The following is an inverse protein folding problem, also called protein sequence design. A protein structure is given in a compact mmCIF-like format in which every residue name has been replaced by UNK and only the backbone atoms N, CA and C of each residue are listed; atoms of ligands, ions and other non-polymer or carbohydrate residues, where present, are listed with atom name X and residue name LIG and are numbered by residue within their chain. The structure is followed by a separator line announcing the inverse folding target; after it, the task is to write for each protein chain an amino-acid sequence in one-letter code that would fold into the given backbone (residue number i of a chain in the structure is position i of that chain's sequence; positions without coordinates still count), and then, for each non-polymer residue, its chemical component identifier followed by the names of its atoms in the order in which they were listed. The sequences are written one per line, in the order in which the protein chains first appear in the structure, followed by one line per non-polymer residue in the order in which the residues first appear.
data_IF_407291253115
#
_entry.id   IF_407291253115
#
_cell.length_a   1.000
_cell.length_b   1.000
_cell.length_c   1.000
_cell.angle_alpha   90.00
_cell.angle_beta   90.00
_cell.angle_gamma   90.00
#
_symmetry.space_group_name_H-M   'P 1'
#
loop_
_entity.id
_entity.type
_entity.pdbx_description
1 polymer ?
#
# COMPACT_ATOMS: atom_id res chain seq x y z
N UNK A 1 -13.90 -0.20 -9.07
CA UNK A 1 -13.51 -0.76 -7.56
C UNK A 1 -14.61 0.33 -6.53
N UNK A 2 -15.40 -0.23 -6.01
CA UNK A 2 -16.37 0.62 -5.06
C UNK A 2 -15.64 1.91 -4.27
N UNK A 3 -14.42 1.59 -3.61
CA UNK A 3 -13.87 1.84 -2.45
C UNK A 3 -13.70 3.33 -2.19
N UNK A 4 -13.04 3.89 -3.31
CA UNK A 4 -13.10 5.42 -3.33
C UNK A 4 -14.00 6.43 -3.67
N UNK A 5 -14.95 5.67 -4.45
CA UNK A 5 -16.11 6.39 -4.19
C UNK A 5 -17.33 6.43 -3.12
N UNK A 6 -17.06 5.21 -2.41
CA UNK A 6 -17.79 4.84 -1.38
C UNK A 6 -16.85 5.92 0.02
N UNK A 7 -15.63 5.80 0.16
CA UNK A 7 -15.16 6.92 0.42
C UNK A 7 -15.83 8.28 0.23
N UNK A 8 -15.82 8.62 -0.91
CA UNK A 8 -15.95 10.39 -1.47
C UNK A 8 -17.32 10.55 -0.98
N UNK A 9 -18.02 9.84 -1.46
CA UNK A 9 -19.73 10.13 -0.63
C UNK A 9 -19.76 10.25 0.70
N UNK A 10 -18.74 9.87 1.62
CA UNK A 10 -18.60 9.85 3.14
C UNK A 10 -18.03 11.51 3.32
N UNK A 11 -16.78 11.35 2.51
CA UNK A 11 -15.88 12.73 2.65
C UNK A 11 -16.94 13.80 2.32
N UNK A 12 -17.42 13.64 0.69
CA UNK A 12 -18.28 15.11 0.56
C UNK A 12 -19.74 15.29 1.61
N UNK A 13 -20.22 14.20 2.29
CA UNK A 13 -21.01 14.21 3.46
C UNK A 13 -20.90 15.39 4.96
N UNK A 14 -19.43 14.96 4.98
CA UNK A 14 -18.55 15.92 6.03
C UNK A 14 -18.38 17.05 6.02
N UNK A 15 -17.02 17.41 4.20
CA UNK A 15 -16.67 18.50 4.05
C UNK A 15 -17.13 18.89 2.64
N UNK A 16 -18.54 18.78 2.44
CA UNK A 16 -19.02 19.32 1.47
C UNK A 16 -18.96 18.55 -0.08
N UNK A 17 -19.61 19.13 -1.23
CA UNK A 17 -19.14 18.81 -2.63
C UNK A 17 -18.51 19.93 -3.21
N UNK A 18 -18.01 20.56 -2.38
CA UNK A 18 -17.16 21.71 -3.54
C UNK A 18 -15.78 21.08 -4.03
N UNK A 19 -15.51 21.89 -4.95
CA UNK A 19 -14.29 21.17 -5.64
C UNK A 19 -13.05 21.26 -5.00
N UNK A 20 -12.94 22.22 -4.23
CA UNK A 20 -11.63 21.46 -3.27
C UNK A 20 -11.55 20.75 -2.15
N UNK A 21 -12.73 20.74 -1.85
CA UNK A 21 -13.46 19.67 -1.14
C UNK A 21 -12.99 18.06 -1.80
N UNK A 22 -13.23 17.96 -2.53
CA UNK A 22 -13.69 16.88 -3.34
C UNK A 22 -11.92 16.53 -3.72
N UNK A 23 -11.41 17.67 -4.24
CA UNK A 23 -9.79 17.31 -4.34
C UNK A 23 -8.99 16.96 -3.38
N UNK A 24 -8.83 17.87 -1.79
CA UNK A 24 -8.29 17.43 -0.42
C UNK A 24 -8.56 16.21 -0.39
N UNK A 25 -9.41 15.35 -0.61
CA UNK A 25 -9.54 13.73 -0.53
C UNK A 25 -8.36 13.26 -1.04
N UNK A 26 -7.96 13.29 -2.37
CA UNK A 26 -6.87 13.54 -3.09
C UNK A 26 -5.47 13.49 -2.66
N UNK A 27 -5.65 14.63 -1.82
CA UNK A 27 -3.99 15.45 -1.54
C UNK A 27 -3.73 14.92 -0.37
N UNK A 28 -4.64 14.32 1.09
CA UNK A 28 -4.52 13.65 1.99
C UNK A 28 -3.55 12.86 1.82
N UNK A 29 -4.42 11.33 1.15
CA UNK A 29 -3.21 10.26 0.92
C UNK A 29 -2.29 10.69 -0.12
N UNK A 30 -1.88 11.64 -1.04
CA UNK A 30 -0.92 12.04 -1.58
C UNK A 30 0.41 12.40 -0.92
N UNK A 31 -0.01 13.44 0.40
CA UNK A 31 0.69 13.45 1.18
C UNK A 31 1.06 12.46 2.24
N UNK A 32 0.56 11.47 2.96
CA UNK A 32 0.59 10.31 3.36
C UNK A 32 1.75 9.37 2.72
N UNK A 33 1.31 9.19 1.38
CA UNK A 33 2.79 8.42 -0.12
C UNK A 33 3.85 8.99 0.08
N UNK A 34 3.84 9.98 0.40
CA UNK A 34 5.33 10.73 0.60
C UNK A 34 6.15 10.05 2.01
N UNK A 35 5.18 10.58 2.73
CA UNK A 35 5.61 9.72 4.51
C UNK A 35 6.14 8.40 4.16
N UNK A 36 5.18 7.93 3.81
CA UNK A 36 5.31 6.33 3.74
C UNK A 36 6.38 6.05 2.99
N UNK A 37 6.77 6.42 1.80
CA UNK A 37 7.65 6.82 1.25
C UNK A 37 9.16 6.59 1.59
N UNK A 38 9.14 7.42 1.93
CA UNK A 38 10.28 8.11 3.07
C UNK A 38 10.59 7.24 3.89
N UNK A 39 9.87 6.67 4.94
CA UNK A 39 9.40 5.68 6.13
C UNK A 39 10.22 4.00 5.45
N UNK A 40 9.40 3.83 4.14
CA UNK A 40 10.11 2.61 3.66
C UNK A 40 11.89 2.58 3.59
N UNK A 41 11.60 3.81 2.04
CA UNK A 41 13.52 3.50 2.37
C UNK A 41 14.45 3.72 3.57
N UNK A 42 13.82 4.70 4.68
CA UNK A 42 14.65 4.39 5.80
C UNK A 42 14.33 3.14 6.29
N UNK A 43 13.54 2.04 6.25
CA UNK A 43 13.67 0.94 6.59
C UNK A 43 14.61 -0.29 5.77
N UNK A 44 15.22 0.09 4.35
CA UNK A 44 15.97 -0.78 3.50
C UNK A 44 17.14 -0.02 3.60
N UNK A 45 17.32 1.36 3.84
CA UNK A 45 19.15 1.88 3.24
C UNK A 45 18.62 2.90 4.44
N UNK A 46 19.46 4.23 4.11
CA UNK A 46 20.10 5.19 5.08
C UNK A 46 19.23 6.21 5.27
N UNK A 47 19.13 7.02 6.15
CA UNK A 47 18.48 8.16 6.30
C UNK A 47 18.88 8.92 5.37
N UNK A 48 19.58 9.06 4.61
CA UNK A 48 20.30 10.52 2.85
C UNK A 48 19.11 9.55 2.40
N UNK A 49 19.13 8.68 1.97
CA UNK A 49 18.25 7.89 0.80
C UNK A 49 16.84 8.35 1.26
N UNK A 50 16.42 8.29 2.56
CA UNK A 50 14.97 8.35 2.91
C UNK A 50 14.33 9.88 2.06
N UNK A 51 15.34 10.49 3.01
CA UNK A 51 15.39 12.62 2.59
C UNK A 51 15.06 12.41 1.02
N UNK A 52 16.10 11.47 0.30
CA UNK A 52 16.36 12.02 -0.80
C UNK A 52 14.93 11.47 -1.82
N UNK A 53 14.53 9.99 -1.66
CA UNK A 53 13.03 9.44 -2.14
C UNK A 53 11.81 10.17 -1.41
N UNK A 54 11.82 11.11 -0.22
CA UNK A 54 10.70 12.04 0.16
C UNK A 54 10.76 13.16 -1.25
N UNK A 55 12.18 14.22 -1.14
CA UNK A 55 12.43 14.99 -1.98
C UNK A 55 11.55 14.51 -3.68
N UNK A 56 12.27 13.58 -4.20
CA UNK A 56 11.71 13.03 -5.44
C UNK A 56 10.24 12.51 -5.45
N UNK A 57 9.61 11.99 -4.38
CA UNK A 57 8.37 11.72 -4.17
C UNK A 57 7.23 12.87 -4.68
N UNK A 58 7.89 13.92 -3.67
CA UNK A 58 7.34 14.82 -3.37
C UNK A 58 7.11 16.04 -4.69
N UNK A 59 8.51 15.81 -5.25
CA UNK A 59 8.74 16.76 -6.91
C UNK A 59 8.14 15.65 -7.82
N UNK A 60 7.96 15.22 -7.60
CA UNK A 60 7.37 13.76 -9.00
C UNK A 60 6.01 14.49 -9.13
N UNK A 61 6.23 14.77 -10.71
CA UNK A 61 5.16 15.93 -11.43
C UNK A 61 3.72 14.54 -11.44
N UNK A 62 3.91 13.60 -11.90
CA UNK A 62 2.86 12.41 -11.88
C UNK A 62 2.36 11.77 -11.04
N UNK A 63 2.80 12.01 -9.40
CA UNK A 63 2.49 12.16 -7.95
C UNK A 63 1.76 13.23 -7.35
N UNK A 64 1.87 14.88 -7.92
CA UNK A 64 1.27 16.05 -8.01
C UNK A 64 0.30 16.65 -8.68
N UNK A 65 0.02 15.44 -10.10
CA UNK A 65 -0.66 15.79 -10.86
C UNK A 65 -1.89 14.57 -10.23
N UNK A 66 -1.50 13.13 -10.28
CA UNK A 66 -2.71 12.52 -9.46
C UNK A 66 -3.25 13.14 -8.09
N UNK A 67 -2.47 13.31 -7.43
CA UNK A 67 -3.01 14.73 -5.85
C UNK A 67 -4.14 15.44 -6.30
N UNK A 68 -3.83 16.02 -7.21
CA UNK A 68 -4.79 16.64 -7.64
C UNK A 68 -5.93 16.57 -8.55
N UNK A 69 -5.96 15.42 -9.45
CA UNK A 69 -7.18 15.14 -10.07
C UNK A 69 -8.02 14.58 -8.99
N UNK A 70 -9.13 13.72 -9.16
CA UNK A 70 -9.94 13.02 -8.45
C UNK A 70 -10.22 12.56 -8.91
N UNK A 71 -8.90 11.33 -8.32
CA UNK A 71 -8.70 9.95 -9.00
C UNK A 71 -8.39 9.03 -8.20
N UNK A 72 -8.48 7.98 -8.14
CA UNK A 72 -8.35 6.27 -6.94
C UNK A 72 -6.43 6.44 -7.16
N UNK A 73 -5.97 7.06 -7.60
CA UNK A 73 -4.52 6.80 -7.99
C UNK A 73 -3.72 7.06 -6.78
N UNK A 74 -3.96 8.19 -6.02
CA UNK A 74 -3.10 8.55 -5.17
C UNK A 74 -3.49 8.08 -3.60
N UNK A 75 -4.78 7.21 -3.36
CA UNK A 75 -5.05 6.42 -2.48
C UNK A 75 -4.61 5.14 -3.15
N UNK A 76 -5.02 4.68 -4.01
CA UNK A 76 -4.15 3.39 -4.15
C UNK A 76 -2.83 3.67 -3.91
N UNK A 77 -1.75 4.59 -4.40
CA UNK A 77 -0.17 4.70 -4.09
C UNK A 77 -0.04 4.22 -2.40
N UNK A 78 -1.29 5.20 -1.49
CA UNK A 78 -0.81 4.49 -0.28
C UNK A 78 -1.02 3.61 0.53
N UNK A 79 -2.07 2.90 0.13
CA UNK A 79 -2.16 1.72 0.36
C UNK A 79 -0.82 0.84 0.30
N UNK A 80 -0.64 0.91 -1.18
CA UNK A 80 0.33 0.06 -1.90
C UNK A 80 1.78 0.19 -0.94
N UNK A 81 2.18 1.19 -0.74
CA UNK A 81 3.30 1.49 -0.11
C UNK A 81 3.03 0.98 1.62
N UNK A 82 2.02 1.25 2.25
CA UNK A 82 1.72 0.78 3.26
C UNK A 82 1.91 -1.06 3.45
N UNK A 83 0.95 -1.39 2.52
CA UNK A 83 1.14 -3.06 2.74
C UNK A 83 2.40 -3.21 2.38
N UNK A 84 3.75 -2.22 1.69
CA UNK A 84 4.85 -3.11 1.33
C UNK A 84 5.64 -2.70 2.76
N UNK A 85 5.63 -2.41 3.44
CA UNK A 85 5.92 -1.51 5.01
C UNK A 85 5.37 -2.65 5.95
N UNK A 86 4.26 -2.87 5.83
CA UNK A 86 3.84 -3.97 6.70
C UNK A 86 4.65 -5.34 6.25
N UNK A 87 4.69 -5.78 4.87
CA UNK A 87 5.37 -6.54 5.07
C UNK A 87 6.80 -6.56 4.78
N UNK A 88 7.33 -5.95 4.93
CA UNK A 88 8.72 -5.68 5.11
C UNK A 88 9.32 -5.98 6.74
N UNK A 89 8.00 -5.25 7.41
CA UNK A 89 7.66 -5.36 9.04
C UNK A 89 7.62 -7.10 10.09
N UNK A 90 7.16 -7.57 8.76
CA UNK A 90 6.65 -8.89 9.09
C UNK A 90 7.43 -10.07 8.30
N UNK A 91 8.37 -9.80 7.12
CA UNK A 91 9.25 -10.63 7.08
C UNK A 91 10.51 -10.21 8.04
N UNK A 92 10.95 -8.81 9.09
CA UNK A 92 11.78 -8.62 10.36
C UNK A 92 11.31 -9.32 11.23
N UNK A 93 10.24 -9.40 11.35
CA UNK A 93 9.42 -10.22 12.71
C UNK A 93 8.56 -11.25 12.27
N UNK A 94 8.66 -12.61 11.57
CA UNK A 94 7.63 -13.05 11.17
C UNK A 94 6.19 -13.92 12.38
N UNK A 95 7.15 -13.58 13.37
CA UNK A 95 5.97 -13.66 14.23
C UNK A 95 5.06 -13.04 15.10
N UNK A 96 5.24 -11.98 14.47
CA UNK A 96 4.25 -11.19 15.36
C UNK A 96 3.32 -10.68 13.68
N UNK A 97 2.09 -11.57 13.53
CA UNK A 97 0.85 -11.93 12.66
C UNK A 97 0.38 -10.75 12.79
N UNK A 98 0.35 -9.70 13.77
CA UNK A 98 -0.10 -8.14 13.03
C UNK A 98 0.21 -7.30 12.15
N UNK A 99 1.34 -7.72 11.67
CA UNK A 99 1.92 -6.69 10.55
C UNK A 99 1.00 -7.53 9.46
N UNK A 100 1.07 -8.94 9.30
CA UNK A 100 0.36 -9.69 7.99
C UNK A 100 -1.15 -9.19 8.24
N UNK A 101 -1.93 -9.33 9.17
CA UNK A 101 -3.07 -9.08 9.15
C UNK A 101 -3.38 -7.39 8.64
N UNK A 102 -2.30 -6.54 8.75
CA UNK A 102 -2.36 -5.37 8.24
C UNK A 102 -2.22 -4.89 7.07
N UNK A 103 -1.48 -6.33 6.03
CA UNK A 103 -0.49 -6.29 5.17
C UNK A 103 -1.78 -6.77 4.60
N UNK A 104 -2.89 -7.92 4.97
CA UNK A 104 -4.28 -8.17 4.24
C UNK A 104 -5.31 -7.45 4.27
N UNK A 105 -5.39 -6.42 5.10
CA UNK A 105 -6.28 -5.20 5.62
C UNK A 105 -5.57 -4.29 3.98
N UNK A 106 -4.82 -3.75 4.05
CA UNK A 106 -4.09 -2.83 3.23
C UNK A 106 -4.33 -3.14 1.64
N UNK A 107 -4.09 -4.51 1.39
CA UNK A 107 -3.88 -5.45 0.27
C UNK A 107 -5.26 -5.37 -0.40
N UNK A 108 -6.05 -5.74 0.47
CA UNK A 108 -7.86 -5.54 0.50
C UNK A 108 -8.26 -4.45 -0.18
N UNK A 109 -8.31 -3.06 0.48
CA UNK A 109 -8.63 -2.09 0.14
C UNK A 109 -7.58 -1.69 -1.30
N UNK A 110 -6.35 -2.28 -1.37
CA UNK A 110 -5.76 -1.73 -2.84
C UNK A 110 -6.37 -2.47 -4.19
N UNK A 111 -7.15 -3.79 -3.59
CA UNK A 111 -7.88 -4.31 -4.41
C UNK A 111 -9.01 -3.55 -5.07
N UNK A 112 -9.71 -3.31 -3.52
CA UNK A 112 -11.07 -2.76 -3.77
C UNK A 112 -10.81 -0.87 -4.14
N UNK A 113 -9.88 -0.92 -4.95
CA UNK A 113 -9.49 0.62 -5.15
C UNK A 113 -9.05 0.49 -6.65
N UNK A 114 -8.41 -0.46 -7.03
CA UNK A 114 -7.88 -0.47 -7.94
C UNK A 114 -7.57 -1.94 -8.76
N UNK A 115 -7.40 -2.96 -9.83
CA UNK A 115 -7.05 -4.43 -9.81
C UNK A 115 -5.90 -3.88 -10.09
N UNK A 116 -4.99 -3.43 -10.56
CA UNK A 116 -3.38 -2.60 -10.59
C UNK A 116 -2.63 -3.07 -9.59
N UNK A 117 -3.42 -3.06 -8.22
CA UNK A 117 -2.88 -3.93 -6.97
C UNK A 117 -2.48 -5.13 -7.16
N UNK A 118 -2.77 -6.41 -8.19
CA UNK A 118 -2.67 -7.29 -8.76
C UNK A 118 -0.74 -7.02 -8.83
N UNK A 119 -0.13 -5.96 -9.63
CA UNK A 119 0.69 -6.12 -9.88
C UNK A 119 2.01 -6.09 -8.74
N UNK A 120 1.25 -5.55 -7.93
CA UNK A 120 2.04 -5.02 -6.33
C UNK A 120 2.22 -6.41 -5.78
N UNK A 121 1.04 -7.35 -5.85
CA UNK A 121 0.89 -8.58 -4.99
C UNK A 121 2.23 -9.33 -5.30
N UNK A 122 2.34 -9.73 -7.32
CA UNK A 122 2.85 -10.36 -7.69
C UNK A 122 4.63 -10.12 -7.36
N UNK A 123 4.54 -8.57 -7.13
CA UNK A 123 5.92 -8.08 -6.81
C UNK A 123 6.55 -8.42 -5.25
N UNK A 124 5.71 -8.25 -4.71
CA UNK A 124 5.45 -9.18 -3.32
C UNK A 124 5.96 -10.69 -3.50
N UNK A 125 5.47 -11.57 -4.05
CA UNK A 125 5.74 -12.91 -3.96
C UNK A 125 7.33 -13.44 -4.78
N UNK A 126 7.63 -12.48 -5.85
CA UNK A 126 8.59 -12.31 -6.03
C UNK A 126 9.40 -12.33 -5.53
N UNK A 127 9.77 -10.96 -4.59
CA UNK A 127 10.52 -10.14 -3.48
C UNK A 127 10.95 -11.50 -2.35
N UNK A 128 9.75 -11.54 -2.16
CA UNK A 128 10.01 -13.44 -0.94
C UNK A 128 10.62 -14.43 -1.91
N UNK A 129 10.14 -14.73 -3.09
CA UNK A 129 10.58 -16.09 -3.83
C UNK A 129 12.48 -15.85 -3.49
N UNK A 130 13.05 -14.59 -3.90
CA UNK A 130 14.41 -14.30 -3.77
C UNK A 130 15.18 -14.57 -2.94
N UNK A 131 14.29 -14.05 -1.46
CA UNK A 131 14.81 -13.89 -0.52
C UNK A 131 15.03 -15.50 0.14
N UNK A 132 13.72 -16.17 -0.23
CA UNK A 132 14.21 -17.94 -0.18
C UNK A 132 14.93 -19.10 -0.56
N UNK A 133 15.14 -17.83 -2.45
CA UNK A 133 16.35 -18.69 -3.24
C UNK A 133 18.10 -18.59 -1.98
N UNK A 134 18.41 -17.53 -1.79
CA UNK A 134 19.24 -16.66 -1.12
C UNK A 134 19.90 -17.65 0.56
N UNK A 135 18.97 -18.46 0.45
CA UNK A 135 19.40 -19.48 1.60
C UNK A 135 19.50 -18.70 3.22
N UNK A 136 18.89 -17.41 3.38
CA UNK A 136 18.59 -16.51 4.43
C UNK A 136 18.16 -16.81 5.42
N UNK A 137 18.02 -16.80 6.88
CA UNK A 137 17.28 -17.49 8.02
C UNK A 137 15.79 -16.75 7.67
N UNK A 138 15.06 -15.89 7.35
CA UNK A 138 14.24 -15.27 6.49
C UNK A 138 13.52 -16.05 5.04
N UNK A 139 14.60 -16.26 4.44
CA UNK A 139 13.79 -17.31 3.41
C UNK A 139 12.54 -18.34 3.63
N UNK A 140 12.68 -19.09 4.78
CA UNK A 140 11.42 -19.68 5.11
C UNK A 140 9.91 -19.17 5.56
N UNK A 141 9.63 -17.69 5.45
CA UNK A 141 8.44 -17.24 5.50
C UNK A 141 7.42 -17.54 4.35
N UNK A 142 7.71 -17.74 3.26
CA UNK A 142 6.92 -18.39 2.10
C UNK A 142 6.04 -19.83 2.78
N UNK A 143 6.53 -20.32 3.48
CA UNK A 143 6.12 -21.71 3.73
C UNK A 143 5.51 -21.60 5.13
N UNK A 144 5.35 -20.44 5.97
CA UNK A 144 4.64 -20.19 7.33
C UNK A 144 3.02 -20.43 6.63
N UNK A 145 2.16 -20.95 7.31
CA UNK A 145 0.37 -20.89 6.88
C UNK A 145 -0.14 -19.58 7.05
N UNK A 146 0.49 -18.63 7.70
CA UNK A 146 -0.14 -17.55 8.07
C UNK A 146 0.01 -16.79 6.61
N UNK A 147 1.49 -17.20 5.97
CA UNK A 147 1.36 -15.95 4.62
C UNK A 147 -0.11 -16.59 3.59
N UNK A 148 -0.13 -18.21 3.46
CA UNK A 148 -1.41 -18.82 2.83
C UNK A 148 -2.83 -18.24 3.49
N UNK A 149 -2.89 -18.32 4.54
CA UNK A 149 -3.99 -17.82 5.16
C UNK A 149 -4.13 -15.91 4.86
N UNK A 150 -3.40 -15.43 4.57
CA UNK A 150 -3.78 -13.79 4.34
C UNK A 150 -3.81 -13.49 3.00
N UNK A 151 -2.71 -14.11 2.18
CA UNK A 151 -3.50 -14.19 0.92
C UNK A 151 -4.99 -14.67 -0.11
N UNK A 152 -4.79 -16.03 1.45
CA UNK A 152 -6.53 -16.22 0.90
C UNK A 152 -7.72 -15.41 1.80
N UNK A 153 -7.30 -14.82 2.52
CA UNK A 153 -7.96 -13.78 3.34
C UNK A 153 -8.43 -12.95 2.20
N UNK A 154 -7.37 -12.25 1.56
CA UNK A 154 -7.34 -10.98 0.56
C UNK A 154 -8.21 -11.37 -0.71
N UNK A 155 -8.08 -12.60 -0.87
CA UNK A 155 -8.73 -13.18 -2.08
C UNK A 155 -10.50 -13.55 -1.72
N UNK A 156 -10.62 -13.76 -0.69
CA UNK A 156 -12.10 -14.10 -0.17
C UNK A 156 -12.35 -12.79 -0.28
N UNK A 157 -11.89 -11.86 0.73
CA UNK A 157 -12.64 -10.68 0.82
C UNK A 157 -13.20 -10.18 -0.51
N UNK A 158 -12.41 -10.32 -1.66
CA UNK A 158 -11.96 -9.50 -3.04
C UNK A 158 -13.34 -10.24 -3.85
N UNK A 159 -13.45 -11.48 -3.66
CA UNK A 159 -14.46 -12.32 -4.49
C UNK A 159 -15.76 -12.10 -5.10
N UNK A 160 -16.63 -11.15 -3.41
CA UNK A 160 -17.64 -10.47 -3.40
C UNK A 160 -18.00 -9.52 -5.00
N UNK A 161 -17.09 -9.15 -5.27
CA UNK A 161 -16.25 -8.12 -5.93
C UNK A 161 -15.78 -8.01 -7.65
N UNK A 162 -15.79 -9.31 -7.60
CA UNK A 162 -15.53 -10.14 -9.21
C UNK A 162 -17.28 -10.31 -9.70
#
# INVERSE_FOLDING_TARGET
PPLYFMLLHGWMGVFGDSLASIRALSVVPGIATVFLGMWLVRLVATQRAALLAGILLALLPTAVRYSQEVRMYSLLGMWLIGATIALVYWVKNPDKTRYLAVYAALMTAAFYTHYFAAFCVMAHWLYLLILSTRHSAVGNVIKRPTWWLANTGIVILFLPWL
#
